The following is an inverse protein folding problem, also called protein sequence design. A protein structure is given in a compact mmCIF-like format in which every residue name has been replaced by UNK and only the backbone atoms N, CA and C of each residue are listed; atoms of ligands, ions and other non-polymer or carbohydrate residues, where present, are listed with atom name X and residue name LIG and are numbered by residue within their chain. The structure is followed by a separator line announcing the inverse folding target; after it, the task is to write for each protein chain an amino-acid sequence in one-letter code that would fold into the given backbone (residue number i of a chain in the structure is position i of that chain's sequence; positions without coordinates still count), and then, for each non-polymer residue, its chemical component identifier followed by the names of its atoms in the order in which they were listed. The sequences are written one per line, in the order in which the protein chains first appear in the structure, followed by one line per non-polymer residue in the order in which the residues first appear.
data_IF_065549824864
#
_entry.id   IF_065549824864
#
_cell.length_a   1.000
_cell.length_b   1.000
_cell.length_c   1.000
_cell.angle_alpha   90.00
_cell.angle_beta   90.00
_cell.angle_gamma   90.00
#
_symmetry.space_group_name_H-M   'P 1'
#
loop_
_entity.id
_entity.type
_entity.pdbx_description
1 polymer ?
#
# COMPACT_ATOMS: atom_id res chain seq x y z
N UNK A 1 8.84 2.55 -22.73
CA UNK A 1 8.88 3.17 -21.31
C UNK A 1 9.80 3.92 -20.31
N UNK A 2 11.33 3.20 -20.89
CA UNK A 2 12.55 3.93 -20.41
C UNK A 2 12.72 5.33 -21.07
N UNK A 3 12.21 5.60 -22.21
CA UNK A 3 12.87 7.32 -22.88
C UNK A 3 11.48 8.77 -22.05
N UNK A 4 10.57 7.72 -21.51
CA UNK A 4 9.69 9.21 -20.67
C UNK A 4 10.32 9.49 -19.43
N UNK A 5 11.22 8.63 -19.36
CA UNK A 5 11.56 9.17 -17.51
C UNK A 5 13.13 9.57 -17.56
N UNK A 6 13.44 9.69 -19.00
CA UNK A 6 14.68 10.93 -19.07
C UNK A 6 14.64 12.01 -19.21
N UNK A 7 13.37 12.67 -19.74
CA UNK A 7 13.02 14.01 -19.80
C UNK A 7 13.18 14.81 -18.18
N UNK A 8 14.42 15.84 -18.47
CA UNK A 8 14.53 15.88 -17.18
C UNK A 8 13.44 18.00 -16.91
N UNK A 9 12.89 17.76 -15.49
CA UNK A 9 11.62 18.71 -15.19
C UNK A 9 11.75 20.27 -15.93
N UNK A 10 12.94 21.16 -16.07
CA UNK A 10 13.12 21.73 -16.51
C UNK A 10 12.64 21.98 -18.30
N UNK A 11 12.96 20.76 -19.08
CA UNK A 11 12.49 20.44 -20.23
C UNK A 11 11.17 20.36 -20.38
N UNK A 12 10.78 19.14 -19.36
CA UNK A 12 9.61 18.96 -19.13
C UNK A 12 8.22 20.64 -19.22
N UNK A 13 8.86 21.26 -18.34
CA UNK A 13 8.03 22.88 -18.08
C UNK A 13 8.02 23.64 -19.44
N UNK A 14 9.29 23.23 -19.89
CA UNK A 14 9.33 23.98 -20.99
C UNK A 14 8.52 23.81 -22.57
N UNK A 15 8.40 22.26 -22.49
CA UNK A 15 7.79 21.73 -24.00
C UNK A 15 6.20 21.90 -23.42
N UNK A 16 5.64 21.33 -21.92
CA UNK A 16 4.02 20.93 -21.69
C UNK A 16 3.77 21.78 -21.03
N UNK A 17 4.41 23.11 -20.33
CA UNK A 17 3.86 23.77 -19.36
C UNK A 17 4.02 23.71 -17.72
N UNK A 18 3.92 24.79 -16.72
CA UNK A 18 4.00 24.42 -15.48
C UNK A 18 2.45 23.44 -14.90
N UNK A 19 1.37 23.59 -15.48
CA UNK A 19 0.36 23.13 -14.95
C UNK A 19 0.21 21.61 -14.68
N UNK A 20 1.34 21.01 -16.41
CA UNK A 20 1.50 19.37 -16.53
C UNK A 20 2.63 19.14 -15.55
N UNK A 21 3.56 19.66 -15.49
CA UNK A 21 4.61 19.14 -14.57
C UNK A 21 4.17 19.35 -13.11
N UNK A 22 3.14 20.21 -12.63
CA UNK A 22 2.81 20.08 -11.44
C UNK A 22 1.81 18.97 -11.11
N UNK A 23 0.78 18.52 -11.97
CA UNK A 23 0.34 17.44 -12.27
C UNK A 23 0.82 16.16 -11.94
N UNK A 24 2.18 15.85 -12.92
CA UNK A 24 2.95 14.71 -12.32
C UNK A 24 3.49 14.53 -11.34
N UNK A 25 3.97 15.66 -10.33
CA UNK A 25 4.42 15.81 -9.19
C UNK A 25 3.42 15.35 -8.12
N UNK A 26 1.90 15.28 -8.42
CA UNK A 26 1.11 14.67 -7.50
C UNK A 26 1.23 13.03 -7.68
N UNK A 27 1.82 12.57 -8.51
CA UNK A 27 1.51 11.18 -8.83
C UNK A 27 2.86 10.68 -8.26
N UNK A 28 3.82 11.58 -7.79
CA UNK A 28 5.40 11.40 -7.74
C UNK A 28 4.95 11.82 -5.80
N UNK A 29 4.40 12.43 -5.61
CA UNK A 29 4.20 13.08 -4.18
C UNK A 29 3.06 11.86 -3.29
N UNK A 30 2.02 11.24 -4.21
CA UNK A 30 1.80 10.10 -3.47
C UNK A 30 2.86 8.71 -3.34
N UNK A 31 3.64 8.75 -4.67
CA UNK A 31 4.49 7.87 -4.53
C UNK A 31 5.50 8.28 -3.23
N UNK A 32 5.94 9.36 -3.18
CA UNK A 32 7.05 9.41 -1.82
C UNK A 32 5.78 8.96 -0.64
N UNK A 33 5.10 9.19 -0.72
CA UNK A 33 4.03 8.84 0.61
C UNK A 33 3.78 7.98 0.80
N UNK A 34 3.02 6.72 -0.14
CA UNK A 34 2.47 5.66 -0.19
C UNK A 34 3.78 4.89 0.02
N UNK A 35 5.30 4.51 -0.54
CA UNK A 35 5.95 3.74 -0.23
C UNK A 35 6.64 3.40 1.15
N UNK A 36 6.84 4.38 1.75
CA UNK A 36 7.05 4.29 3.20
C UNK A 36 5.90 3.56 4.16
N UNK A 37 4.90 3.93 3.60
CA UNK A 37 3.55 3.39 4.11
C UNK A 37 3.46 1.89 4.11
N UNK A 38 3.28 1.52 3.01
CA UNK A 38 3.73 0.23 2.26
C UNK A 38 4.56 -0.66 3.03
N UNK A 39 5.65 0.34 3.63
CA UNK A 39 6.96 -0.93 3.92
C UNK A 39 6.08 -1.17 5.13
N UNK A 40 5.86 0.08 6.18
CA UNK A 40 5.52 0.21 7.24
C UNK A 40 4.66 -1.43 7.57
N UNK A 41 3.53 -1.00 6.68
CA UNK A 41 2.25 -2.11 6.50
C UNK A 41 2.85 -2.99 6.54
N UNK A 42 3.51 -3.46 5.63
CA UNK A 42 4.12 -4.72 5.52
C UNK A 42 4.94 -5.64 6.32
N UNK A 43 5.82 -4.84 7.39
CA UNK A 43 6.28 -4.99 8.37
C UNK A 43 5.75 -5.08 9.20
N UNK A 44 4.75 -4.59 9.30
CA UNK A 44 3.57 -4.64 10.98
C UNK A 44 2.46 -5.54 10.62
N UNK A 45 1.70 -4.68 9.39
CA UNK A 45 0.46 -5.50 8.83
C UNK A 45 0.66 -7.00 9.07
N UNK A 46 1.40 -7.79 8.04
CA UNK A 46 1.48 -8.91 7.38
C UNK A 46 2.08 -9.83 8.66
N UNK A 47 2.76 -9.44 9.28
CA UNK A 47 3.05 -10.52 10.42
C UNK A 47 1.78 -10.51 11.61
N UNK A 48 1.26 -8.85 11.88
CA UNK A 48 0.19 -8.94 13.06
C UNK A 48 -0.63 -9.85 12.23
N UNK A 49 -0.78 -9.91 11.20
CA UNK A 49 -2.31 -10.72 10.77
C UNK A 49 -2.24 -11.93 10.20
N UNK A 50 -1.11 -12.34 10.00
CA UNK A 50 -0.61 -13.94 9.91
C UNK A 50 -0.15 -15.12 11.25
N UNK A 51 -0.17 -14.01 12.10
CA UNK A 51 -0.13 -14.82 13.80
C UNK A 51 -1.22 -15.14 14.45
N UNK A 52 -2.14 -13.86 14.07
CA UNK A 52 -3.65 -14.55 14.30
C UNK A 52 -4.00 -15.62 13.49
N UNK A 53 -4.73 -16.20 14.29
CA UNK A 53 -5.11 -18.05 14.49
C UNK A 53 -6.65 -17.64 14.96
N UNK A 54 -6.97 -16.35 15.03
CA UNK A 54 -8.96 -16.45 14.76
C UNK A 54 -9.62 -17.02 13.97
N UNK A 55 -9.16 -16.76 12.45
CA UNK A 55 -10.27 -17.89 11.37
C UNK A 55 -10.27 -19.32 12.03
N UNK A 56 -8.80 -19.94 12.17
CA UNK A 56 -9.02 -21.52 12.49
C UNK A 56 -9.79 -21.60 13.67
N UNK A 57 -10.27 -21.06 14.93
CA UNK A 57 -10.57 -21.08 15.60
C UNK A 57 -12.25 -20.96 15.72
N UNK A 58 -13.02 -20.96 14.44
CA UNK A 58 -13.97 -20.71 14.65
C UNK A 58 -14.82 -21.88 14.00
N UNK A 59 -15.75 -22.95 14.12
CA UNK A 59 -16.40 -23.92 13.43
C UNK A 59 -17.35 -23.60 12.65
N UNK A 60 -17.17 -24.33 11.45
CA UNK A 60 -17.97 -23.82 10.27
C UNK A 60 -17.73 -22.38 9.62
N UNK A 61 -16.62 -22.04 9.70
CA UNK A 61 -16.15 -20.84 8.37
C UNK A 61 -15.40 -21.31 7.35
N UNK A 62 -16.17 -20.83 6.53
CA UNK A 62 -15.85 -20.75 5.18
C UNK A 62 -14.84 -19.53 4.68
N UNK A 63 -13.13 -19.71 4.59
CA UNK A 63 -12.26 -18.67 4.14
C UNK A 63 -11.09 -19.04 3.39
N UNK A 64 -10.84 -17.65 2.57
CA UNK A 64 -9.71 -18.50 1.75
C UNK A 64 -8.39 -18.16 1.95
N UNK A 65 -6.67 -18.76 1.92
CA UNK A 65 -5.74 -18.54 2.60
C UNK A 65 -5.43 -16.82 2.58
N UNK A 66 -5.93 -16.06 1.24
CA UNK A 66 -5.92 -14.32 1.59
C UNK A 66 -6.13 -14.19 2.88
N UNK A 67 -7.76 -14.53 3.28
CA UNK A 67 -8.08 -13.72 4.34
C UNK A 67 -7.59 -14.03 5.53
N UNK A 68 -6.69 -14.59 5.70
CA UNK A 68 -5.52 -14.87 6.45
C UNK A 68 -4.60 -13.52 6.51
N UNK A 69 -4.25 -12.76 6.22
CA UNK A 69 -3.84 -11.43 5.85
C UNK A 69 -4.50 -10.37 5.98
N UNK A 70 -5.49 -10.55 6.71
CA UNK A 70 -6.51 -9.62 6.92
C UNK A 70 -6.41 -9.06 8.15
N UNK A 71 -7.70 -8.47 8.75
CA UNK A 71 -7.82 -8.10 10.06
C UNK A 71 -8.79 -8.81 10.64
N UNK A 72 -9.63 -9.63 9.57
CA UNK A 72 -10.29 -10.91 10.09
C UNK A 72 -9.69 -11.89 10.87
N UNK A 73 -7.93 -11.96 10.71
CA UNK A 73 -6.94 -12.72 11.24
C UNK A 73 -6.90 -12.76 12.66
N UNK A 74 -7.04 -11.32 13.23
CA UNK A 74 -6.42 -11.09 14.20
C UNK A 74 -7.33 -11.08 15.56
N UNK A 75 -7.28 -12.15 16.35
CA UNK A 75 -7.71 -12.41 17.72
C UNK A 75 -8.52 -11.30 18.26
N UNK A 76 -9.85 -10.73 18.77
CA UNK A 76 -10.63 -9.90 19.70
C UNK A 76 -9.38 -9.72 20.60
N UNK A 77 -9.03 -8.85 20.99
CA UNK A 77 -8.31 -8.04 22.35
C UNK A 77 -8.69 -8.09 23.44
N UNK A 78 -8.62 -7.02 24.34
CA UNK A 78 -9.46 -7.29 25.62
C UNK A 78 -11.35 -8.07 25.55
N UNK A 79 -11.01 -9.36 26.47
CA UNK A 79 -13.40 -9.44 26.71
C UNK A 79 -13.66 -8.44 26.99
N UNK A 80 -14.29 -7.42 26.77
CA UNK A 80 -15.56 -6.56 27.37
C UNK A 80 -16.33 -7.30 26.90
#
# INVERSE_FOLDING_TARGET
MPAALRMPEPELIDHAGLDSAVYIRIYLLGLKIFVPIALLSFGVLMPVNWTGKSLERIEDLTFSTIDKLSISNVPPGSQR
#
